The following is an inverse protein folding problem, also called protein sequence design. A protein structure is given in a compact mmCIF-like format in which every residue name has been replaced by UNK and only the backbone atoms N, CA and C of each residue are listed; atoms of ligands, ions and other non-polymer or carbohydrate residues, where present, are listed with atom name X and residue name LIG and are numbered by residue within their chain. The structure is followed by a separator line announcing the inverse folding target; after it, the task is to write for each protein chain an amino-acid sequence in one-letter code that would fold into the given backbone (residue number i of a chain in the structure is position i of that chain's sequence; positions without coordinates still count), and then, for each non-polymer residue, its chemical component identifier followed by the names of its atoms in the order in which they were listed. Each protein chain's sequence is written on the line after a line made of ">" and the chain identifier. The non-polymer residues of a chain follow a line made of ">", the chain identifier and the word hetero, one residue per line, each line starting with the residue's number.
data_IF_741822576774
#
_entry.id   IF_741822576774
#
_cell.length_a   1.000
_cell.length_b   1.000
_cell.length_c   1.000
_cell.angle_alpha   90.00
_cell.angle_beta   90.00
_cell.angle_gamma   90.00
#
_symmetry.space_group_name_H-M   'P 1'
#
loop_
_entity.id
_entity.type
_entity.pdbx_description
1 polymer ?
#
# COMPACT_ATOMS: atom_id res chain seq x y z
N UNK A 1 22.69 3.45 4.95
CA UNK A 1 21.52 3.56 4.42
C UNK A 1 20.84 2.12 4.00
N UNK A 2 19.54 2.13 4.82
CA UNK A 2 19.16 0.80 4.69
C UNK A 2 18.13 0.80 3.60
N UNK A 3 17.92 -0.02 1.98
CA UNK A 3 17.81 -0.29 1.02
C UNK A 3 15.70 0.02 1.39
N UNK A 4 15.15 0.89 0.99
CA UNK A 4 13.64 0.68 1.55
C UNK A 4 12.99 1.12 0.02
N UNK A 5 11.70 0.72 0.36
CA UNK A 5 10.95 1.08 -0.73
C UNK A 5 9.44 2.10 -0.62
N UNK A 6 9.55 2.85 -1.33
CA UNK A 6 8.07 3.83 -0.49
C UNK A 6 6.76 2.81 -1.38
N UNK A 7 5.97 2.41 -0.75
CA UNK A 7 4.92 1.31 -1.17
C UNK A 7 3.81 2.33 -1.31
N UNK A 8 3.71 3.80 -1.07
CA UNK A 8 2.92 4.96 -1.71
C UNK A 8 2.72 4.93 -3.03
N UNK A 9 4.21 5.70 -3.54
CA UNK A 9 4.39 5.94 -4.58
C UNK A 9 4.25 4.46 -5.94
N UNK A 10 4.58 3.29 -5.39
CA UNK A 10 4.81 2.11 -6.12
C UNK A 10 3.47 1.81 -6.15
N UNK A 11 2.68 1.69 -5.31
CA UNK A 11 1.24 1.33 -5.53
C UNK A 11 0.60 2.77 -6.41
N UNK A 12 1.10 3.97 -6.77
CA UNK A 12 0.09 4.57 -7.49
C UNK A 12 1.05 4.44 -8.82
N UNK A 13 2.35 3.57 -9.12
CA UNK A 13 2.86 3.25 -10.07
C UNK A 13 1.87 2.25 -10.82
N UNK A 14 1.56 1.33 -9.91
CA UNK A 14 0.93 -0.08 -10.16
C UNK A 14 -0.17 0.30 -11.05
N UNK A 15 -1.15 0.96 -9.99
CA UNK A 15 -2.23 1.60 -9.97
C UNK A 15 -2.60 2.86 -11.71
N UNK A 16 -1.66 3.08 -12.48
CA UNK A 16 -1.31 4.43 -12.56
C UNK A 16 -2.14 5.56 -12.53
N UNK A 17 -2.15 5.94 -10.96
CA UNK A 17 -2.47 7.14 -10.24
C UNK A 17 -1.45 8.51 -10.90
N UNK A 18 -2.54 9.79 -11.13
CA UNK A 18 -1.88 10.69 -11.19
C UNK A 18 -0.80 11.51 -9.94
N UNK A 19 -1.42 10.64 -8.30
CA UNK A 19 -0.76 11.33 -7.57
C UNK A 19 -0.94 10.12 -6.16
N UNK A 20 -0.10 9.87 -5.52
CA UNK A 20 0.10 8.88 -4.34
C UNK A 20 -1.66 9.29 -3.65
N UNK A 21 -2.19 8.39 -2.93
CA UNK A 21 -2.97 8.16 -2.28
C UNK A 21 -2.37 7.63 -0.78
N UNK A 22 -3.28 8.30 0.20
CA UNK A 22 -3.65 7.94 1.94
C UNK A 22 -3.58 5.98 1.60
N UNK A 23 -3.63 5.98 3.43
CA UNK A 23 -4.15 4.27 3.34
C UNK A 23 -5.11 3.69 2.66
N UNK A 24 -6.16 4.53 3.33
CA UNK A 24 -7.74 4.34 3.36
C UNK A 24 -7.93 4.36 1.55
N UNK A 25 -7.27 5.08 0.93
CA UNK A 25 -7.57 5.52 -0.36
C UNK A 25 -7.07 4.10 -1.40
N UNK A 26 -5.81 3.85 -0.81
CA UNK A 26 -4.99 2.44 -1.42
C UNK A 26 -6.06 1.22 -1.05
N UNK A 27 -6.45 1.64 0.35
CA UNK A 27 -7.38 -0.02 0.81
C UNK A 27 -8.58 0.20 -0.33
N UNK A 28 -9.25 0.75 -0.38
CA UNK A 28 -10.53 1.01 -1.34
C UNK A 28 -10.46 1.21 -2.42
N UNK A 29 -9.34 1.60 -3.14
CA UNK A 29 -8.63 1.14 -4.58
C UNK A 29 -8.77 -0.25 -4.97
N UNK A 30 -7.84 -0.55 -3.89
CA UNK A 30 -7.79 -2.71 -3.51
C UNK A 30 -9.00 -3.36 -3.46
N UNK A 31 -9.97 -2.97 -3.33
CA UNK A 31 -11.20 -3.28 -2.89
C UNK A 31 -11.66 -4.00 -1.29
N UNK A 32 -10.52 -3.47 -0.55
CA UNK A 32 -10.48 -3.76 0.89
C UNK A 32 -11.11 -2.75 1.74
N UNK A 33 -11.15 -2.73 2.89
CA UNK A 33 -11.57 -1.83 3.90
C UNK A 33 -10.43 -1.71 5.28
N UNK A 34 -9.59 -1.04 5.81
CA UNK A 34 -9.18 -0.74 6.63
C UNK A 34 -9.92 -1.55 7.83
N UNK A 35 -8.74 -2.25 8.83
CA UNK A 35 -9.08 -3.00 9.50
C UNK A 35 -8.49 -3.12 11.19
N UNK A 36 -9.16 -2.56 11.86
CA UNK A 36 -8.69 -2.32 13.36
C UNK A 36 -8.67 -0.84 13.20
N UNK A 37 -8.02 0.07 14.46
CA UNK A 37 -8.25 1.41 15.04
C UNK A 37 -7.26 2.27 14.01
N UNK A 38 -7.51 3.52 13.44
CA UNK A 38 -6.93 4.31 12.63
C UNK A 38 -5.40 5.22 13.81
N UNK A 39 -4.58 5.27 12.72
CA UNK A 39 -2.89 5.81 13.84
C UNK A 39 -2.66 5.07 14.79
N UNK A 40 -3.24 3.77 14.83
CA UNK A 40 -2.15 2.65 15.14
C UNK A 40 -1.42 2.19 14.69
N UNK A 41 -0.14 2.19 15.12
CA UNK A 41 1.23 1.74 14.15
C UNK A 41 1.08 0.74 14.09
N UNK A 42 0.84 -0.18 14.38
CA UNK A 42 1.06 -2.10 14.45
C UNK A 42 -0.41 -2.09 13.19
N UNK A 43 -1.50 -1.47 13.40
CA UNK A 43 -3.18 -1.90 12.51
C UNK A 43 -2.31 -0.80 11.28
N UNK A 44 -2.08 -0.03 11.23
CA UNK A 44 -1.29 0.74 9.69
C UNK A 44 -0.28 0.26 9.40
N UNK A 45 0.56 -0.55 9.76
CA UNK A 45 1.57 -1.55 9.24
C UNK A 45 0.64 -2.87 8.67
N UNK A 46 0.11 -3.61 9.37
CA UNK A 46 -0.58 -4.82 8.81
C UNK A 46 -1.36 -4.19 7.91
N UNK A 47 -2.17 -3.39 7.52
CA UNK A 47 -2.47 -2.70 6.15
C UNK A 47 -2.22 -2.06 4.85
N UNK A 48 -1.33 -1.34 5.44
CA UNK A 48 -0.15 -1.40 4.49
C UNK A 48 0.44 -2.76 3.82
N UNK A 49 0.78 -4.02 4.59
CA UNK A 49 1.19 -5.20 4.15
C UNK A 49 0.67 -5.49 3.51
N UNK A 50 -0.64 -5.84 3.36
CA UNK A 50 -2.07 -6.02 2.48
C UNK A 50 -1.71 -5.73 0.88
N UNK A 51 -1.00 -4.24 0.77
CA UNK A 51 -0.69 -3.70 -0.94
C UNK A 51 0.30 -3.98 -0.94
N UNK A 52 1.09 -4.96 -0.44
CA UNK A 52 2.30 -5.42 -1.09
C UNK A 52 2.28 -6.01 -2.24
N UNK A 53 1.86 -7.25 -2.52
CA UNK A 53 1.30 -7.75 -3.71
C UNK A 53 1.03 -6.95 -4.81
N UNK A 54 -0.05 -5.78 -4.52
CA UNK A 54 -0.29 -4.95 -5.63
C UNK A 54 0.12 -3.70 -5.65
N UNK A 55 1.30 -4.04 -5.14
CA UNK A 55 2.12 -3.01 -5.24
C UNK A 55 3.24 -2.91 -6.04
N UNK A 56 4.08 -4.24 -5.86
CA UNK A 56 4.94 -4.80 -6.33
C UNK A 56 4.79 -5.65 -7.76
N UNK A 57 5.82 -5.19 -8.63
CA UNK A 57 5.57 -6.31 -10.06
C UNK A 57 5.27 -7.50 -9.56
N UNK A 58 4.93 -8.70 -10.00
CA UNK A 58 5.06 -9.55 -9.85
C UNK A 58 6.28 -10.33 -9.86
N UNK A 59 6.91 -11.06 -8.69
CA UNK A 59 7.99 -11.85 -9.15
C UNK A 59 8.17 -12.21 -10.15
N UNK A 60 9.08 -12.05 -11.20
CA UNK A 60 9.25 -13.07 -12.47
C UNK A 60 9.22 -14.08 -12.42
N UNK A 61 8.46 -15.03 -13.06
CA UNK A 61 8.67 -16.79 -12.89
C UNK A 61 10.31 -16.76 -13.26
#
# INVERSE_FOLDING_TARGET
>A
HVPHINLKQRFAKARHLQRPTGLNGALQLAGMHFCGQQHRALEDARNTARLLPLSLPAAGT
#
